data_IF_165276891414
#
_entry.id   IF_165276891414
#
_cell.length_a   1.000
_cell.length_b   1.000
_cell.length_c   1.000
_cell.angle_alpha   90.00
_cell.angle_beta   90.00
_cell.angle_gamma   90.00
#
_symmetry.space_group_name_H-M   'P 1'
#
loop_
_entity.id
_entity.type
_entity.pdbx_description
1 polymer ?
#
# COMPACT_ATOMS: atom_id res chain seq x y z
N UNK A 1 17.70 -5.07 -12.72
CA UNK A 1 17.65 -6.50 -13.01
C UNK A 1 16.66 -6.67 -11.72
N UNK A 2 15.50 -7.54 -12.02
CA UNK A 2 14.56 -7.81 -10.33
C UNK A 2 15.31 -8.25 -9.58
N UNK A 3 14.96 -7.65 -8.47
CA UNK A 3 15.62 -8.43 -7.23
C UNK A 3 15.01 -9.31 -6.44
N UNK A 4 15.91 -10.07 -6.10
CA UNK A 4 15.49 -11.72 -5.44
C UNK A 4 13.99 -11.47 -5.34
N UNK A 5 13.38 -10.50 -4.31
CA UNK A 5 12.47 -10.20 -3.53
C UNK A 5 11.25 -10.16 -4.67
N UNK A 6 11.50 -9.71 -5.78
CA UNK A 6 10.35 -9.74 -7.14
C UNK A 6 10.02 -10.87 -7.83
N UNK A 7 11.08 -11.71 -7.78
CA UNK A 7 10.62 -13.15 -8.34
C UNK A 7 9.99 -14.36 -7.23
N UNK A 8 9.88 -13.71 -6.06
CA UNK A 8 9.16 -14.40 -4.91
C UNK A 8 7.74 -13.92 -4.95
N UNK A 9 7.46 -13.14 -5.31
CA UNK A 9 6.49 -12.52 -5.57
C UNK A 9 5.82 -12.45 -6.84
N UNK A 10 6.34 -12.72 -7.96
CA UNK A 10 5.93 -13.18 -9.14
C UNK A 10 5.27 -14.59 -8.83
N UNK A 11 6.06 -15.84 -8.14
CA UNK A 11 5.56 -17.07 -7.92
C UNK A 11 4.47 -17.26 -6.98
N UNK A 12 4.10 -16.48 -6.07
CA UNK A 12 3.26 -16.04 -5.02
C UNK A 12 2.29 -15.57 -5.40
N UNK A 13 1.95 -14.61 -6.81
CA UNK A 13 0.85 -14.20 -6.92
C UNK A 13 -0.13 -14.84 -7.41
N UNK A 14 -0.35 -16.22 -7.40
CA UNK A 14 -1.40 -16.78 -8.08
C UNK A 14 -2.34 -17.46 -6.90
N UNK A 15 -1.35 -17.56 -5.45
CA UNK A 15 -1.90 -18.35 -4.89
C UNK A 15 -2.62 -16.90 -3.28
N UNK A 16 -1.56 -16.01 -3.66
CA UNK A 16 -1.75 -14.58 -2.78
C UNK A 16 -3.11 -14.54 -2.18
N UNK A 17 -3.79 -14.12 -2.70
CA UNK A 17 -5.13 -13.73 -1.99
C UNK A 17 -5.94 -15.17 -1.56
N UNK A 18 -5.28 -16.14 -1.89
CA UNK A 18 -5.74 -17.82 -0.68
C UNK A 18 -5.12 -17.62 0.73
N UNK A 19 -4.40 -16.27 1.12
CA UNK A 19 -3.52 -16.66 2.43
C UNK A 19 -4.76 -15.74 3.11
N UNK A 20 -4.88 -16.59 4.45
CA UNK A 20 -5.98 -16.13 5.54
C UNK A 20 -5.64 -14.46 6.04
N UNK A 21 -4.01 -14.89 6.15
CA UNK A 21 -3.81 -14.21 7.49
C UNK A 21 -3.30 -12.53 6.21
N UNK A 22 -2.96 -12.93 4.93
CA UNK A 22 -3.08 -11.45 3.70
C UNK A 22 -4.62 -10.84 3.68
N UNK A 23 -5.34 -11.52 3.48
CA UNK A 23 -6.70 -10.60 3.77
C UNK A 23 -7.04 -10.21 5.12
N UNK A 24 -6.95 -10.81 5.62
CA UNK A 24 -6.97 -10.06 7.23
C UNK A 24 -6.18 -9.03 7.20
N UNK A 25 -4.95 -9.11 6.94
CA UNK A 25 -3.77 -8.10 7.15
C UNK A 25 -4.58 -6.77 6.52
N UNK A 26 -5.28 -7.27 5.30
CA UNK A 26 -5.68 -6.03 4.31
C UNK A 26 -6.81 -5.43 4.74
N UNK A 27 -7.82 -6.58 5.22
CA UNK A 27 -8.80 -6.02 5.89
C UNK A 27 -9.24 -4.81 6.82
N UNK A 28 -8.19 -5.36 8.11
CA UNK A 28 -7.64 -4.48 9.09
C UNK A 28 -7.19 -3.22 8.51
N UNK A 29 -6.24 -3.24 7.66
CA UNK A 29 -5.41 -2.17 7.11
C UNK A 29 -6.45 -1.08 6.11
N UNK A 30 -7.50 -1.68 5.81
CA UNK A 30 -8.59 -0.63 4.65
C UNK A 30 -9.45 -0.12 5.92
N UNK A 31 -9.92 -0.92 7.44
CA UNK A 31 -10.56 -0.34 7.90
C UNK A 31 -9.64 0.73 8.69
N UNK A 32 -8.97 0.56 9.10
CA UNK A 32 -7.67 1.60 10.03
C UNK A 32 -7.67 3.15 8.56
N UNK A 33 -7.23 2.71 7.36
CA UNK A 33 -7.62 3.94 6.72
C UNK A 33 -9.01 4.41 5.97
N UNK A 34 -9.80 4.08 6.07
CA UNK A 34 -11.15 4.18 5.54
C UNK A 34 -11.64 5.33 6.03
N UNK A 35 -11.35 6.00 7.74
CA UNK A 35 -11.98 7.16 7.79
C UNK A 35 -10.91 8.32 7.60
N UNK A 36 -9.95 7.93 7.00
CA UNK A 36 -8.80 9.20 6.76
C UNK A 36 -9.27 9.40 5.61
N UNK A 37 -9.48 8.55 4.40
CA UNK A 37 -9.95 8.34 2.88
C UNK A 37 -11.23 9.12 3.08
N UNK A 38 -12.12 8.65 3.83
CA UNK A 38 -13.31 9.55 4.19
C UNK A 38 -13.43 11.33 4.82
N UNK A 39 -12.46 11.24 5.58
CA UNK A 39 -12.04 13.04 6.23
C UNK A 39 -10.98 13.82 4.71
N UNK A 40 -10.94 13.23 4.10
CA UNK A 40 -9.84 14.16 2.71
C UNK A 40 -10.82 14.30 1.86
N UNK A 41 -11.52 13.02 1.28
CA UNK A 41 -13.04 12.82 0.34
C UNK A 41 -13.91 14.32 0.74
N UNK A 42 -13.84 14.75 1.92
CA UNK A 42 -15.06 15.59 2.60
C UNK A 42 -14.88 16.42 2.21
N UNK A 43 -13.49 16.74 2.78
CA UNK A 43 -12.92 18.06 2.30
C UNK A 43 -12.55 18.76 1.09
N UNK A 44 -12.02 17.58 0.19
CA UNK A 44 -11.71 18.04 -1.27
C UNK A 44 -13.18 18.19 -1.96
N UNK A 45 -14.07 17.58 -1.45
CA UNK A 45 -14.95 17.94 -1.82
C UNK A 45 -16.07 18.88 -1.63
N UNK A 46 -15.80 19.33 -0.39
CA UNK A 46 -16.06 20.84 0.31
C UNK A 46 -15.29 22.40 -0.78
N UNK A 47 -14.16 22.01 -1.04
CA UNK A 47 -13.03 22.85 -1.62
C UNK A 47 -12.87 23.13 -3.18
N UNK A 48 -13.31 21.86 -3.57
CA UNK A 48 -13.15 21.79 -5.13
C UNK A 48 -14.27 20.95 -5.68
N UNK A 49 -15.30 20.68 -5.46
CA UNK A 49 -16.37 19.88 -5.99
C UNK A 49 -15.46 18.21 -6.78
N UNK A 50 -14.43 18.32 -6.35
CA UNK A 50 -13.89 16.95 -7.02
C UNK A 50 -13.50 15.89 -6.02
N UNK A 51 -13.39 14.64 -6.72
CA UNK A 51 -13.15 13.63 -5.61
C UNK A 51 -11.40 13.44 -5.91
N UNK A 52 -10.86 12.36 -4.63
CA UNK A 52 -9.45 12.15 -4.59
C UNK A 52 -8.82 11.37 -6.05
N UNK A 53 -7.91 11.59 -6.33
CA UNK A 53 -6.75 11.11 -6.57
C UNK A 53 -5.67 10.18 -5.61
N UNK A 54 -5.69 8.70 -6.32
CA UNK A 54 -5.21 8.13 -5.18
C UNK A 54 -3.79 7.19 -5.66
N UNK A 55 -2.90 7.05 -5.17
CA UNK A 55 -1.77 6.57 -5.32
C UNK A 55 -1.54 5.32 -4.49
N UNK A 56 -1.52 4.40 -5.07
CA UNK A 56 -0.74 2.66 -4.06
C UNK A 56 -0.08 2.66 -4.70
N UNK A 57 1.74 1.99 -3.83
CA UNK A 57 2.46 1.86 -3.83
C UNK A 57 3.09 0.65 -3.12
N UNK A 58 3.14 -0.34 -4.23
CA UNK A 58 3.50 -2.18 -3.42
C UNK A 58 1.76 -2.66 -3.54
N UNK A 59 0.96 -2.48 -4.68
CA UNK A 59 -0.54 -2.58 -4.48
C UNK A 59 -0.53 -4.19 -4.83
N UNK A 60 0.75 -4.81 -5.21
CA UNK A 60 0.84 -6.60 -5.08
C UNK A 60 -0.71 -6.84 -6.15
N UNK A 61 -1.71 -8.06 -5.78
CA UNK A 61 -2.88 -8.38 -6.50
C UNK A 61 -3.95 -7.60 -6.31
N UNK A 62 -3.48 -6.20 -5.80
CA UNK A 62 -4.56 -5.20 -5.72
C UNK A 62 -5.93 -5.79 -4.38
N UNK A 63 -5.80 -6.26 -3.51
CA UNK A 63 -6.90 -6.72 -2.51
C UNK A 63 -7.07 -5.04 -1.73
N UNK A 64 -5.71 -3.95 -1.53
CA UNK A 64 -6.54 -3.00 -0.73
C UNK A 64 -6.45 -1.92 -2.08
N UNK A 65 -6.67 -1.77 -3.33
CA UNK A 65 -7.06 -0.94 -4.41
C UNK A 65 -8.20 -1.51 -4.22
N UNK A 66 -8.85 -2.41 -4.50
CA UNK A 66 -10.12 -2.96 -5.32
C UNK A 66 -11.19 -2.36 -4.05
N UNK A 67 -10.89 -2.35 -2.69
CA UNK A 67 -11.37 -1.50 -1.40
C UNK A 67 -11.34 -0.38 -1.52
N UNK A 68 -10.25 0.21 -1.66
CA UNK A 68 -10.68 2.06 -2.13
C UNK A 68 -11.02 2.10 -3.23
N UNK A 69 -10.79 1.86 -4.62
CA UNK A 69 -11.19 2.20 -5.59
C UNK A 69 -12.58 2.51 -5.55
N UNK A 70 -13.83 2.16 -4.85
CA UNK A 70 -14.78 2.51 -4.78
C UNK A 70 -15.41 3.85 -3.94
N UNK A 71 -14.15 4.83 -3.32
CA UNK A 71 -14.37 5.64 -2.79
C UNK A 71 -13.45 6.65 -3.53
N UNK A 72 -12.97 6.43 -4.74
CA UNK A 72 -11.98 7.42 -4.82
C UNK A 72 -12.67 7.58 -6.50
N UNK A 73 -11.68 8.73 -6.96
CA UNK A 73 -11.85 9.19 -8.31
C UNK A 73 -11.41 7.98 -9.54
N UNK A 74 -9.88 8.16 -8.78
CA UNK A 74 -9.08 7.37 -9.95
C UNK A 74 -7.94 6.75 -8.29
N UNK A 75 -7.65 5.26 -8.88
CA UNK A 75 -6.62 4.98 -7.78
C UNK A 75 -5.25 4.75 -8.87
N UNK A 76 -4.42 4.57 -9.26
CA UNK A 76 -2.70 4.42 -9.68
C UNK A 76 -1.93 3.70 -8.68
N UNK A 77 -2.44 2.23 -8.95
CA UNK A 77 -1.56 1.02 -8.32
C UNK A 77 -0.82 0.40 -8.90
N UNK A 78 0.72 0.65 -8.18
CA UNK A 78 2.04 0.59 -8.81
C UNK A 78 2.82 -1.11 -7.82
N UNK A 79 2.99 -1.58 -8.45
CA UNK A 79 3.92 -2.75 -8.00
C UNK A 79 5.17 -3.56 -8.94
N UNK A 80 6.30 -3.74 -8.43
CA UNK A 80 7.08 -4.00 -8.99
C UNK A 80 7.30 -5.43 -10.02
N UNK A 81 6.38 -6.41 -8.82
CA UNK A 81 6.25 -7.74 -9.29
C UNK A 81 4.87 -7.58 -11.05
N UNK A 82 5.71 -8.30 -11.41
CA UNK A 82 4.99 -8.47 -12.88
C UNK A 82 3.72 -9.66 -13.10
N UNK A 83 3.60 -10.83 -11.80
CA UNK A 83 3.04 -11.37 -11.78
C UNK A 83 1.80 -10.91 -10.52
N UNK A 84 1.94 -10.06 -9.80
CA UNK A 84 1.23 -9.00 -8.94
C UNK A 84 0.19 -8.34 -9.90
N UNK A 85 0.72 -7.82 -10.60
CA UNK A 85 0.25 -6.50 -11.63
C UNK A 85 -0.92 -7.19 -12.90
N UNK A 86 -0.40 -8.50 -13.35
CA UNK A 86 -1.46 -9.87 -14.22
C UNK A 86 -2.35 -9.78 -13.38
N UNK A 87 -1.95 -10.32 -11.45
CA UNK A 87 -3.39 -10.90 -11.36
C UNK A 87 -4.13 -9.86 -10.86
N UNK A 88 -4.09 -8.89 -10.60
CA UNK A 88 -4.80 -7.30 -10.31
C UNK A 88 -5.62 -6.80 -11.83
N UNK A 89 -4.97 -6.85 -12.75
CA UNK A 89 -5.24 -6.63 -14.32
C UNK A 89 -6.40 -7.99 -14.74
N UNK A 90 -5.90 -9.02 -14.79
CA UNK A 90 -7.81 -10.29 -14.56
C UNK A 90 -8.37 -9.68 -13.83
N UNK A 91 -8.36 -9.49 -12.82
CA UNK A 91 -9.81 -9.43 -11.53
C UNK A 91 -9.85 -7.95 -12.09
N UNK A 92 -9.76 -6.50 -12.64
CA UNK A 92 -10.38 -5.62 -13.04
C UNK A 92 -11.10 -5.86 -14.70
N UNK A 93 -10.72 -6.59 -15.48
CA UNK A 93 -11.00 -7.02 -16.16
C UNK A 93 -12.22 -8.20 -16.62
N UNK A 94 -12.26 -8.92 -15.62
CA UNK A 94 -13.29 -9.76 -15.50
C UNK A 94 -14.37 -9.52 -14.98
N UNK A 95 -15.92 -9.96 -16.24
CA UNK A 95 -17.30 -9.41 -16.10
C UNK A 95 -17.60 -9.38 -15.28
N UNK A 96 -17.81 -10.20 -13.83
CA UNK A 96 -18.65 -10.29 -12.51
C UNK A 96 -17.96 -9.37 -11.86
N UNK A 97 -16.98 -8.61 -12.16
CA UNK A 97 -16.63 -7.13 -11.70
C UNK A 97 -17.77 -6.31 -12.07
N UNK A 98 -18.18 -5.95 -13.60
CA UNK A 98 -18.91 -5.28 -14.35
C UNK A 98 -20.74 -5.84 -13.91
N UNK A 99 -21.34 -6.62 -13.78
CA UNK A 99 -22.66 -7.31 -13.09
C UNK A 99 -23.08 -7.25 -11.98
N UNK A 100 -22.21 -7.22 -10.88
CA UNK A 100 -23.25 -7.25 -9.36
C UNK A 100 -23.65 -5.69 -9.13
N UNK A 101 -24.08 -4.87 -9.97
CA UNK A 101 -24.51 -3.60 -9.83
C UNK A 101 -25.37 -3.39 -10.44
N UNK A 102 -26.55 -3.94 -9.88
CA UNK A 102 -28.33 -3.30 -10.06
C UNK A 102 -28.77 -3.01 -8.54
N UNK A 103 -28.01 -3.14 -7.47
CA UNK A 103 -28.88 -2.14 -5.96
C UNK A 103 -27.21 -2.09 -5.14
N UNK A 104 -26.68 -1.98 -5.49
CA UNK A 104 -25.05 -2.41 -4.52
C UNK A 104 -24.15 -1.18 -5.05
N UNK A 105 -23.41 -0.84 -3.70
CA UNK A 105 -22.31 0.28 -4.80
C UNK A 105 -20.94 0.18 -5.81
N UNK A 106 -21.46 0.44 -6.69
CA UNK A 106 -21.06 0.29 -8.10
C UNK A 106 -19.55 -0.29 -8.21
N UNK A 107 -19.21 -1.23 -8.49
CA UNK A 107 -17.71 -1.93 -8.45
C UNK A 107 -17.13 -1.34 -9.86
N UNK A 108 -16.18 0.15 -9.06
CA UNK A 108 -15.67 0.92 -10.29
C UNK A 108 -14.34 0.49 -10.46
N UNK A 109 -14.43 -0.66 -11.16
CA UNK A 109 -13.26 -1.51 -11.57
C UNK A 109 -12.24 -0.54 -12.54
N UNK A 110 -12.95 0.14 -13.47
CA UNK A 110 -12.24 1.30 -14.54
C UNK A 110 -12.01 2.35 -14.11
N UNK A 111 -11.75 2.56 -12.97
CA UNK A 111 -10.73 3.10 -12.20
C UNK A 111 -9.83 3.02 -11.07
N UNK A 112 -9.28 1.87 -11.68
CA UNK A 112 -7.84 1.36 -11.42
C UNK A 112 -7.36 1.40 -12.29
N UNK A 113 -5.71 2.18 -12.36
CA UNK A 113 -4.94 2.10 -13.32
C UNK A 113 -3.69 1.46 -12.74
N UNK A 114 -3.36 0.01 -13.47
CA UNK A 114 -2.34 -1.01 -12.92
C UNK A 114 -1.25 -0.36 -13.51
N UNK A 115 -0.11 -0.32 -12.59
CA UNK A 115 1.55 0.21 -13.48
C UNK A 115 2.32 -1.15 -12.69
N UNK A 116 2.76 -1.72 -13.93
CA UNK A 116 4.25 -2.97 -13.45
C UNK A 116 5.84 -1.47 -13.29
N UNK A 117 6.19 -1.18 -12.13
CA UNK A 117 7.01 -0.55 -11.92
C UNK A 117 7.61 -0.62 -10.76
N UNK A 118 8.70 -0.21 -10.40
CA UNK A 118 10.32 -0.12 -9.08
C UNK A 118 9.61 1.18 -9.23
N UNK A 119 8.52 2.30 -8.25
CA UNK A 119 8.20 3.82 -8.31
C UNK A 119 9.51 4.64 -7.57
N UNK A 120 10.91 4.75 -7.91
CA UNK A 120 11.69 5.64 -7.35
C UNK A 120 11.96 7.09 -7.94
N UNK A 121 11.09 7.65 -9.16
CA UNK A 121 11.18 9.13 -9.12
C UNK A 121 9.67 9.43 -9.24
N UNK A 122 9.05 10.65 -8.27
CA UNK A 122 8.31 11.24 -8.53
C UNK A 122 7.84 11.73 -9.95
N UNK A 123 8.35 11.41 -10.82
CA UNK A 123 8.54 12.39 -12.06
C UNK A 123 8.89 10.87 -13.14
N UNK A 124 8.92 9.68 -12.83
CA UNK A 124 8.86 8.19 -13.68
C UNK A 124 7.45 8.55 -14.70
N UNK A 125 8.24 8.44 -15.86
CA UNK A 125 7.16 8.14 -16.76
C UNK A 125 6.34 6.73 -16.67
N UNK A 126 6.00 5.88 -16.20
CA UNK A 126 4.97 5.38 -15.98
C UNK A 126 3.68 5.54 -15.29
N UNK A 127 3.96 6.94 -14.33
CA UNK A 127 2.76 7.44 -13.90
C UNK A 127 2.00 8.64 -14.85
N UNK A 128 0.39 8.29 -14.82
CA UNK A 128 -0.09 9.34 -15.82
C UNK A 128 0.76 11.07 -15.53
N UNK A 129 0.69 11.01 -16.97
CA UNK A 129 0.98 12.67 -17.49
C UNK A 129 -0.45 13.73 -16.60
N UNK A 130 0.38 14.65 -16.03
CA UNK A 130 -0.45 15.73 -15.72
C UNK A 130 -1.29 16.05 -16.60
N UNK A 131 -0.86 16.62 -18.02
CA UNK A 131 -1.83 16.62 -19.25
C UNK A 131 -1.61 15.66 -19.62
N UNK A 132 -2.88 15.17 -19.92
CA UNK A 132 -3.04 13.37 -20.94
C UNK A 132 -2.23 14.06 -22.71
N UNK A 133 -2.30 14.87 -23.31
CA UNK A 133 -1.77 15.16 -24.57
C UNK A 133 -0.10 15.54 -24.74
N UNK A 134 0.47 15.12 -23.09
CA UNK A 134 2.38 15.72 -22.98
C UNK A 134 2.64 14.84 -22.48
N UNK A 135 2.55 13.60 -23.41
CA UNK A 135 3.50 12.40 -22.27
C UNK A 135 4.93 12.74 -21.74
N UNK A 136 5.55 13.56 -22.19
CA UNK A 136 6.77 14.18 -22.28
C UNK A 136 6.79 15.12 -20.40
N UNK A 137 5.49 15.47 -20.21
CA UNK A 137 5.44 16.47 -19.37
C UNK A 137 5.70 15.93 -17.76
N UNK A 138 5.23 16.98 -16.83
CA UNK A 138 5.43 16.65 -15.88
C UNK A 138 4.28 15.72 -15.34
N UNK A 139 4.55 14.67 -14.15
CA UNK A 139 3.82 13.71 -13.80
C UNK A 139 2.53 14.58 -12.55
N UNK A 140 1.09 13.54 -13.03
CA UNK A 140 0.48 13.85 -11.75
C UNK A 140 0.29 13.45 -10.86
N UNK A 141 0.43 14.68 -9.67
CA UNK A 141 0.74 14.70 -8.20
C UNK A 141 -0.79 13.66 -7.55
N UNK A 142 -1.18 13.36 -6.23
CA UNK A 142 -1.87 12.65 -5.70
C UNK A 142 -2.15 13.22 -4.33
N UNK A 143 -3.50 13.30 -3.83
CA UNK A 143 -4.10 13.46 -2.87
C UNK A 143 -3.86 12.61 -1.77
N UNK A 144 -3.78 11.78 -2.12
CA UNK A 144 -3.54 10.64 -0.74
C UNK A 144 -2.43 9.61 -1.79
N UNK A 145 -1.76 8.46 -0.73
CA UNK A 145 -0.72 8.04 -1.28
C UNK A 145 -1.25 6.92 0.17
N UNK A 146 -1.08 5.67 -0.48
CA UNK A 146 -1.51 4.49 0.23
C UNK A 146 -0.09 3.37 -0.18
N UNK A 147 0.30 2.54 1.10
CA UNK A 147 1.01 1.98 1.13
C UNK A 147 0.90 0.37 2.47
N UNK A 148 1.04 -0.62 1.98
CA UNK A 148 0.33 -1.89 2.71
C UNK A 148 1.18 -3.01 2.62
N UNK A 149 2.22 -3.34 3.84
CA UNK A 149 2.95 -4.23 4.14
C UNK A 149 4.56 -4.04 2.76
N UNK A 150 4.82 -3.05 2.86
CA UNK A 150 5.95 -2.81 1.37
C UNK A 150 7.22 -2.07 2.54
N UNK A 151 7.25 -1.09 3.38
CA UNK A 151 8.07 -0.81 3.56
C UNK A 151 8.94 -1.41 4.79
N UNK A 152 9.02 -2.74 5.05
CA UNK A 152 9.48 -3.64 5.61
C UNK A 152 10.61 -4.63 4.70
N UNK A 153 10.29 -4.44 3.07
CA UNK A 153 11.08 -4.56 2.21
C UNK A 153 12.09 -3.50 1.37
N UNK A 154 11.89 -2.33 1.73
CA UNK A 154 12.15 -1.44 1.00
C UNK A 154 13.87 -0.79 2.05
N UNK A 155 15.01 -1.11 1.30
CA UNK A 155 16.11 -1.15 1.55
C UNK A 155 16.35 0.26 2.44
N UNK A 156 16.26 1.68 1.30
CA UNK A 156 16.42 2.91 1.72
C UNK A 156 15.00 3.27 1.92
N UNK A 157 14.45 3.75 3.13
CA UNK A 157 12.98 4.07 3.79
C UNK A 157 12.87 5.80 3.46
N UNK A 158 13.95 6.49 3.52
CA UNK A 158 14.36 7.67 3.09
C UNK A 158 14.23 8.13 2.16
N UNK A 159 14.66 7.59 1.03
CA UNK A 159 14.53 7.52 -0.63
C UNK A 159 13.08 7.50 -1.08
N UNK A 160 12.44 6.15 -0.22
CA UNK A 160 10.96 5.98 -0.46
C UNK A 160 10.46 7.20 -0.15
N UNK A 161 10.34 7.20 0.97
CA UNK A 161 9.71 8.46 1.44
C UNK A 161 9.73 9.53 0.45
N UNK A 162 11.41 10.41 0.42
CA UNK A 162 10.75 10.98 -0.36
C UNK A 162 10.27 11.14 -1.99
N UNK A 163 10.41 9.68 -2.43
CA UNK A 163 9.36 9.47 -3.47
C UNK A 163 7.88 9.97 -3.40
N UNK A 164 8.12 9.19 -2.30
CA UNK A 164 6.07 9.32 -2.00
C UNK A 164 5.69 11.00 -1.54
N UNK A 165 6.81 11.73 -0.89
CA UNK A 165 6.48 13.14 -0.95
C UNK A 165 6.45 14.09 -2.07
N UNK A 166 7.13 13.52 -2.65
CA UNK A 166 7.23 14.25 -4.64
C UNK A 166 6.06 13.81 -5.04
N UNK A 167 5.62 12.76 -4.83
CA UNK A 167 4.29 12.56 -5.70
C UNK A 167 2.89 12.80 -5.16
N UNK A 168 3.17 13.44 -3.99
CA UNK A 168 1.95 14.47 -3.62
C UNK A 168 1.86 15.88 -3.90
N UNK A 169 0.21 16.58 -4.44
CA UNK A 169 0.16 17.38 -4.21
C UNK A 169 -0.04 18.34 -2.58
N UNK A 170 0.34 19.64 -3.00
CA UNK A 170 0.49 20.18 -1.59
C UNK A 170 -0.81 20.17 -0.97
N UNK A 171 -0.88 19.90 0.00
CA UNK A 171 -2.16 19.42 1.41
C UNK A 171 -2.22 17.85 1.32
N UNK A 172 -1.08 17.08 0.16
CA UNK A 172 -1.63 16.04 -0.01
C UNK A 172 -1.31 14.94 1.48
N UNK A 173 -1.97 13.88 1.37
CA UNK A 173 -1.28 12.82 2.51
C UNK A 173 -0.73 11.34 2.11
N UNK A 174 -0.35 11.05 3.15
CA UNK A 174 0.21 9.32 2.90
C UNK A 174 -0.44 9.22 3.79
N UNK A 175 -1.19 7.12 3.71
CA UNK A 175 -1.50 6.59 4.92
C UNK A 175 -0.64 5.25 4.72
N UNK A 176 0.51 4.89 5.25
CA UNK A 176 1.28 3.78 5.39
C UNK A 176 0.99 3.39 6.34
N UNK A 177 1.04 1.53 6.65
CA UNK A 177 0.62 0.53 7.02
C UNK A 177 1.95 -0.41 7.60
N UNK A 178 2.54 -1.20 8.28
CA UNK A 178 3.04 -2.14 8.40
C UNK A 178 3.54 -3.00 9.51
N UNK A 179 3.91 -3.73 9.68
CA UNK A 179 4.41 -4.22 11.04
C UNK A 179 5.01 -3.48 11.91
N UNK A 180 4.81 -3.56 13.18
CA UNK A 180 5.79 -2.72 14.55
C UNK A 180 6.81 -4.02 14.43
N UNK A 181 8.31 -3.38 14.82
CA UNK A 181 9.01 -3.96 15.05
C UNK A 181 8.89 -3.89 16.87
N UNK A 182 8.40 -4.68 17.65
CA UNK A 182 8.11 -4.74 18.74
C UNK A 182 9.11 -5.53 19.75
N UNK A 183 10.19 -5.55 18.96
CA UNK A 183 11.35 -6.45 19.63
C UNK A 183 11.76 -8.15 18.85
N UNK A 184 12.23 -8.92 19.94
CA UNK A 184 12.82 -10.20 19.01
C UNK A 184 11.69 -11.31 18.38
N UNK A 185 10.56 -10.32 19.13
CA UNK A 185 9.15 -12.21 17.98
C UNK A 185 8.49 -11.37 17.32
N UNK A 186 9.17 -10.09 16.54
CA UNK A 186 8.55 -9.34 15.00
C UNK A 186 9.19 -10.06 14.05
N UNK A 187 10.36 -10.92 14.34
CA UNK A 187 10.78 -11.58 12.82
C UNK A 187 10.05 -13.01 12.47
N UNK A 188 9.29 -13.02 13.82
CA UNK A 188 8.07 -14.61 13.46
C UNK A 188 7.37 -14.19 12.43
N UNK A 189 6.86 -12.82 11.58
CA UNK A 189 5.86 -12.38 11.23
C UNK A 189 5.93 -13.50 9.93
N UNK A 190 7.23 -13.38 9.21
CA UNK A 190 7.58 -13.96 8.38
C UNK A 190 7.60 -15.61 8.45
N UNK A 191 7.39 -16.33 7.97
CA UNK A 191 8.41 -18.16 8.00
C UNK A 191 9.54 -18.08 7.99
N UNK A 192 10.38 -19.13 8.05
CA UNK A 192 12.01 -18.52 8.16
C UNK A 192 12.11 -19.05 6.96
N UNK A 193 11.65 -19.79 5.47
CA UNK A 193 12.15 -19.89 4.43
C UNK A 193 11.57 -18.42 3.49
N UNK A 194 11.06 -17.17 3.80
CA UNK A 194 10.60 -16.05 3.63
C UNK A 194 11.22 -15.17 3.87
N UNK A 195 12.43 -15.32 4.52
CA UNK A 195 13.18 -14.28 4.89
C UNK A 195 13.91 -13.72 3.80
N UNK A 196 14.47 -13.97 2.83
CA UNK A 196 14.43 -13.19 1.73
C UNK A 196 14.14 -12.19 1.04
N UNK A 197 15.08 -10.55 0.73
CA UNK A 197 14.23 -10.01 0.23
C UNK A 197 13.11 -9.00 1.22
N UNK A 198 13.65 -9.87 2.82
CA UNK A 198 13.00 -8.75 4.01
C UNK A 198 14.22 -8.26 4.55
N UNK A 199 14.10 -6.68 4.52
CA UNK A 199 15.25 -5.55 4.98
C UNK A 199 15.15 -5.63 6.78
N UNK A 200 13.96 -5.36 6.75
CA UNK A 200 13.52 -5.41 8.33
C UNK A 200 12.27 -6.29 9.06
N UNK A 201 12.41 -6.54 10.31
CA UNK A 201 11.87 -7.28 10.73
C UNK A 201 10.39 -6.14 11.51
N UNK A 202 9.81 -5.53 11.03
CA UNK A 202 8.99 -4.62 11.22
C UNK A 202 9.83 -3.35 11.51
N UNK A 203 8.96 -2.11 11.53
CA UNK A 203 9.12 -0.44 11.42
C UNK A 203 9.28 0.19 13.29
N UNK A 204 10.04 0.34 13.29
CA UNK A 204 9.96 1.08 14.93
C UNK A 204 9.48 2.32 14.68
N UNK A 205 8.49 2.66 15.28
CA UNK A 205 7.44 3.53 15.95
C UNK A 205 8.04 4.75 15.99
N UNK A 206 8.89 5.01 16.54
CA UNK A 206 9.77 6.30 16.65
C UNK A 206 10.61 7.21 15.74
N UNK A 207 11.06 5.71 15.36
CA UNK A 207 12.23 6.02 14.05
C UNK A 207 11.21 6.34 13.18
N UNK A 208 10.53 5.33 12.38
CA UNK A 208 9.45 6.43 11.50
C UNK A 208 9.16 7.71 11.68
N UNK A 209 8.23 7.91 12.63
CA UNK A 209 7.77 9.44 12.82
C UNK A 209 8.90 10.12 13.08
N UNK A 210 10.37 10.40 13.47
CA UNK A 210 11.08 11.04 13.00
C UNK A 210 11.19 10.87 11.53
N UNK A 211 11.56 10.11 11.12
CA UNK A 211 12.37 9.89 9.51
C UNK A 211 11.29 10.47 8.77
N UNK A 212 9.87 10.16 9.10
CA UNK A 212 9.16 11.11 7.98
C UNK A 212 9.45 13.02 7.97
N UNK A 213 9.39 13.11 9.38
CA UNK A 213 9.37 14.84 9.48
C UNK A 213 11.02 15.21 9.12
N UNK A 214 11.98 14.28 9.22
CA UNK A 214 13.77 14.67 8.37
C UNK A 214 13.00 14.75 6.68
N UNK A 215 11.99 14.04 6.55
CA UNK A 215 11.52 13.75 4.73
C UNK A 215 11.16 15.20 4.59
N UNK A 216 10.41 16.25 5.71
CA UNK A 216 9.17 16.99 5.18
C UNK A 216 7.96 17.15 5.67
N UNK A 217 7.58 15.73 6.14
CA UNK A 217 5.98 15.62 5.86
C UNK A 217 5.78 16.53 7.21
N UNK A 218 4.37 16.83 7.40
CA UNK A 218 4.19 17.35 8.74
C UNK A 218 2.75 16.49 9.31
N UNK A 219 2.34 17.44 10.17
CA UNK A 219 1.28 16.73 11.20
C UNK A 219 1.33 15.23 10.86
N UNK A 220 2.58 14.48 11.53
CA UNK A 220 3.01 13.01 11.42
C UNK A 220 2.77 12.24 12.14
N UNK A 221 2.18 11.44 12.56
CA UNK A 221 1.23 10.85 13.46
C UNK A 221 1.47 9.32 12.94
N UNK A 222 2.59 8.35 13.88
CA UNK A 222 2.72 7.04 13.54
C UNK A 222 2.24 6.63 15.34
N UNK A 223 1.35 5.61 14.55
CA UNK A 223 0.55 4.87 15.89
C UNK A 223 0.40 3.41 15.60
N UNK A 224 -0.10 2.58 16.44
CA UNK A 224 -0.33 1.26 16.41
C UNK A 224 -1.82 1.15 15.80
N UNK A 225 -2.73 0.98 14.61
CA UNK A 225 -4.01 1.19 14.54
C UNK A 225 -4.43 -0.06 14.84
N UNK A 226 -3.83 -1.13 14.46
CA UNK A 226 -4.48 -2.93 15.18
C UNK A 226 -3.43 -3.51 15.36
N UNK A 227 -3.61 -4.94 16.07
CA UNK A 227 -2.93 -6.04 15.91
C UNK A 227 -3.36 -7.39 15.38
N UNK A 228 -2.72 -7.95 14.44
CA UNK A 228 -2.72 -9.39 13.74
C UNK A 228 -2.57 -9.98 14.31
N UNK A 229 -3.34 -11.69 14.56
CA UNK A 229 -3.34 -12.63 15.22
C UNK A 229 -3.03 -13.35 14.02
N UNK A 230 -2.00 -14.08 14.10
CA UNK A 230 -1.30 -15.27 13.16
C UNK A 230 -0.67 -16.23 13.88
N UNK A 231 -1.00 -16.91 13.26
CA UNK A 231 -0.32 -18.53 13.35
C UNK A 231 1.37 -18.29 12.83
N UNK A 232 2.13 -18.78 13.86
CA UNK A 232 3.15 -18.69 13.40
C UNK A 232 3.84 -20.13 13.53
N UNK A 233 5.03 -20.20 11.82
CA UNK A 233 4.92 -21.38 11.38
C UNK A 233 6.40 -21.71 12.46
N UNK A 234 7.26 -22.78 11.82
CA UNK A 234 8.21 -23.51 13.32
C UNK A 234 9.41 -22.46 12.92
N UNK A 235 9.33 -22.12 14.17
CA UNK A 235 10.78 -21.28 14.45
C UNK A 235 11.65 -21.92 15.97
N UNK A 236 12.29 -22.30 15.50
CA UNK A 236 13.05 -22.62 16.93
C UNK A 236 12.05 -22.27 18.32
N UNK A 237 11.91 -23.50 19.29
CA UNK A 237 10.83 -23.36 20.20
C UNK A 237 9.30 -22.49 20.07
N UNK A 238 9.30 -22.67 19.20
CA UNK A 238 7.23 -22.97 18.50
C UNK A 238 6.83 -24.03 18.35
N UNK A 239 5.62 -24.36 19.00
CA UNK A 239 4.71 -25.20 18.48
C UNK A 239 4.13 -24.60 17.11
N UNK A 240 3.81 -26.16 16.44
CA UNK A 240 2.86 -25.75 15.00
C UNK A 240 1.39 -25.20 15.46
N UNK A 241 0.91 -24.31 15.31
CA UNK A 241 -0.39 -23.59 15.29
C UNK A 241 -0.09 -22.49 16.13
N UNK A 242 1.18 -21.93 17.26
CA UNK A 242 0.97 -21.32 17.74
C UNK A 242 0.58 -19.90 16.97
N UNK A 243 -0.08 -18.95 17.62
CA UNK A 243 -0.62 -17.74 17.71
C UNK A 243 -0.32 -16.31 18.45
N UNK A 244 0.96 -15.84 17.39
CA UNK A 244 1.29 -14.26 17.90
C UNK A 244 0.07 -13.46 17.57
N UNK A 245 0.39 -12.48 18.41
CA UNK A 245 0.36 -10.39 18.03
C UNK A 245 0.55 -9.86 17.48
N UNK A 246 0.72 -9.57 15.73
CA UNK A 246 1.74 -8.44 15.71
C UNK A 246 0.87 -7.20 15.20
N UNK A 247 1.45 -6.21 16.20
CA UNK A 247 1.04 -5.04 15.97
C UNK A 247 1.25 -4.02 14.56
N UNK A 248 -0.14 -3.22 14.01
CA UNK A 248 0.65 -2.80 13.15
C UNK A 248 0.38 -1.00 13.28
N UNK A 249 1.38 -0.33 12.03
CA UNK A 249 1.33 0.91 12.52
C UNK A 249 0.28 1.45 11.45
N UNK A 250 -0.14 2.07 11.78
CA UNK A 250 -0.76 3.33 10.49
C UNK A 250 0.31 5.00 10.64
N UNK A 251 0.90 4.95 10.11
CA UNK A 251 1.58 6.12 9.48
C UNK A 251 1.48 7.25 8.43
N UNK A 252 1.00 8.23 9.14
CA UNK A 252 0.28 9.41 8.77
C UNK A 252 1.38 10.22 8.23
N UNK A 253 1.15 11.25 7.27
CA UNK A 253 1.61 12.40 7.40
C UNK A 253 1.19 13.46 6.40
N UNK A 254 1.40 14.90 6.11
CA UNK A 254 0.69 15.80 5.38
C UNK A 254 1.85 16.16 4.25
N UNK A 255 2.11 16.67 3.06
CA UNK A 255 2.52 17.29 2.25
C UNK A 255 2.55 18.88 2.81
N UNK A 256 3.17 19.79 3.24
CA UNK A 256 2.66 21.32 3.29
C UNK A 256 2.52 22.09 1.81
#
# INVERSE_FOLDING_TARGET
MASAGNQRFNDEAANWDKNPSVQEATRLAFDSIKPIIQTLAERKQSTTGARLDVLEVGCGTGLLTLRVAPLVREIVAVDPAHGMIQTLEAKINTPTCQEIAADGPRNNSHNVVPVCRLLEDPEDPALPALDGNDPTGRRRKFDLILSHLVMHHVPDLRAFLGTLFGCLVPGGRVALTDFEDFGPEAIKFHPPNKLDGVERHGIPARWMEDLMKEVGFQDVKVSVGWTLAKSVELWEGQKPGDTLGFPFLVCEGARP
#
